data_IF_688492771730
#
_entry.id   IF_688492771730
#
_cell.length_a   1.000
_cell.length_b   1.000
_cell.length_c   1.000
_cell.angle_alpha   90.00
_cell.angle_beta   90.00
_cell.angle_gamma   90.00
#
_symmetry.space_group_name_H-M   'P 1'
#
loop_
_entity.id
_entity.type
_entity.pdbx_description
1 polymer ?
#
# COMPACT_ATOMS: atom_id res chain seq x y z
N UNK A 1 -4.81 -21.43 -2.40
CA UNK A 1 -6.21 -22.31 -1.79
C UNK A 1 -5.75 -22.87 -0.63
N UNK A 2 -4.80 -23.79 -0.82
CA UNK A 2 -4.33 -24.72 0.36
C UNK A 2 -4.30 -23.80 1.68
N UNK A 3 -3.62 -22.66 1.96
CA UNK A 3 -3.27 -21.59 3.11
C UNK A 3 -4.43 -21.06 3.84
N UNK A 4 -5.39 -20.98 2.20
CA UNK A 4 -6.65 -20.37 2.58
C UNK A 4 -7.54 -20.89 3.43
N UNK A 5 -7.34 -22.60 3.63
CA UNK A 5 -8.28 -23.59 4.27
C UNK A 5 -7.80 -23.60 5.80
N UNK A 6 -6.53 -23.34 6.30
CA UNK A 6 -5.83 -23.89 7.22
C UNK A 6 -6.52 -23.41 8.34
N UNK A 7 -6.68 -23.86 9.68
CA UNK A 7 -7.32 -24.01 10.86
C UNK A 7 -6.48 -22.54 11.53
N UNK A 8 -6.33 -21.29 11.21
CA UNK A 8 -5.37 -20.71 11.65
C UNK A 8 -6.60 -19.15 12.06
N UNK A 9 -6.13 -18.74 13.08
CA UNK A 9 -7.09 -17.14 12.34
C UNK A 9 -6.93 -16.54 11.86
N UNK A 10 -6.24 -15.89 10.90
CA UNK A 10 -5.47 -15.57 9.75
C UNK A 10 -6.27 -15.85 8.89
N UNK A 11 -6.04 -17.27 7.95
CA UNK A 11 -7.10 -18.13 7.15
C UNK A 11 -8.73 -17.96 6.94
N UNK A 12 -9.45 -17.91 8.83
CA UNK A 12 -10.32 -17.23 9.51
C UNK A 12 -10.84 -16.14 8.75
N UNK A 13 -10.42 -14.94 9.02
CA UNK A 13 -10.25 -13.62 8.78
C UNK A 13 -10.35 -13.32 7.28
N UNK A 14 -9.45 -14.01 6.48
CA UNK A 14 -9.32 -14.30 4.98
C UNK A 14 -10.90 -14.57 4.24
N UNK A 15 -11.39 -15.89 5.18
CA UNK A 15 -12.51 -16.51 4.78
C UNK A 15 -13.60 -15.55 4.61
N UNK A 16 -13.92 -15.31 5.88
CA UNK A 16 -14.80 -13.99 5.81
C UNK A 16 -15.18 -12.92 4.96
N UNK A 17 -13.66 -12.10 4.59
CA UNK A 17 -13.62 -10.88 3.51
C UNK A 17 -14.16 -11.96 2.39
N UNK A 18 -13.58 -13.18 1.71
CA UNK A 18 -13.51 -13.33 0.41
C UNK A 18 -14.46 -14.34 0.42
N UNK A 19 -14.78 -14.65 1.10
CA UNK A 19 -15.56 -16.37 0.84
C UNK A 19 -17.23 -15.75 1.13
N UNK A 20 -17.10 -15.28 2.61
CA UNK A 20 -18.57 -14.93 3.21
C UNK A 20 -19.33 -13.07 2.98
N UNK A 21 -18.18 -12.34 2.52
CA UNK A 21 -18.17 -11.34 1.90
C UNK A 21 -18.41 -10.52 3.18
N UNK A 22 -18.15 -10.38 4.40
CA UNK A 22 -18.20 -9.57 5.35
C UNK A 22 -18.12 -8.42 5.22
N UNK A 23 -18.90 -7.35 5.39
CA UNK A 23 -18.19 -6.12 5.10
C UNK A 23 -17.20 -5.28 5.61
N UNK A 24 -16.76 -4.33 4.83
CA UNK A 24 -15.09 -3.89 6.00
C UNK A 24 -15.26 -3.04 7.38
N UNK A 25 -15.04 -3.07 8.09
CA UNK A 25 -15.26 -2.06 9.45
C UNK A 25 -14.59 -1.04 9.55
N UNK A 26 -14.60 0.06 10.05
CA UNK A 26 -13.64 0.96 10.38
C UNK A 26 -13.41 1.60 11.38
N UNK A 27 -12.59 2.00 11.65
CA UNK A 27 -12.56 3.31 13.11
C UNK A 27 -13.34 4.39 12.86
N UNK A 28 -13.85 4.55 14.09
CA UNK A 28 -14.94 6.28 13.78
C UNK A 28 -14.01 6.94 13.74
N UNK A 29 -12.74 7.25 14.16
CA UNK A 29 -11.92 8.34 14.59
C UNK A 29 -10.77 8.13 14.00
N UNK A 30 -9.83 9.05 13.63
CA UNK A 30 -8.02 8.76 13.32
C UNK A 30 -7.30 9.38 14.38
N UNK A 31 -6.59 9.11 14.71
CA UNK A 31 -5.74 9.60 15.84
C UNK A 31 -5.44 11.05 15.69
N UNK A 32 -5.11 11.71 16.34
CA UNK A 32 -4.52 13.28 16.48
C UNK A 32 -3.00 13.39 14.91
N UNK A 33 -2.31 12.01 15.63
CA UNK A 33 -0.55 11.88 15.42
C UNK A 33 -1.03 11.88 13.69
N UNK A 34 -2.48 10.93 12.80
CA UNK A 34 -2.25 10.61 11.72
C UNK A 34 -3.12 12.05 10.90
N UNK A 35 -3.93 12.44 11.79
CA UNK A 35 -4.12 14.52 11.05
C UNK A 35 -2.92 15.12 11.20
N UNK A 36 -2.10 14.84 12.06
CA UNK A 36 -0.82 15.94 11.96
C UNK A 36 0.26 15.54 10.66
N UNK A 37 0.56 14.05 10.68
CA UNK A 37 1.32 13.46 9.83
C UNK A 37 0.91 13.24 8.32
N UNK A 38 -0.35 13.60 8.24
CA UNK A 38 -0.74 13.77 6.75
C UNK A 38 -1.06 15.10 5.48
N UNK A 39 -0.74 16.14 6.78
CA UNK A 39 -1.10 17.96 5.85
C UNK A 39 -0.52 17.90 4.98
N UNK A 40 0.71 17.59 4.91
CA UNK A 40 1.86 18.11 3.62
C UNK A 40 1.68 16.94 2.53
N UNK A 41 1.50 15.79 2.96
CA UNK A 41 1.09 14.86 1.74
C UNK A 41 -0.38 14.63 0.99
N UNK A 42 -1.56 15.15 1.72
CA UNK A 42 -2.40 15.53 1.54
C UNK A 42 -2.46 16.72 0.58
N UNK A 43 -1.78 17.78 0.85
CA UNK A 43 -2.12 19.45 0.20
C UNK A 43 -2.20 19.22 -1.68
N UNK A 44 -1.47 18.45 -2.28
CA UNK A 44 -1.37 18.03 -3.88
C UNK A 44 -2.66 17.47 -3.86
N UNK A 45 -3.93 16.42 -3.08
CA UNK A 45 -4.31 15.66 -3.29
C UNK A 45 -6.21 16.06 -3.76
N UNK A 46 -6.90 15.71 -4.32
CA UNK A 46 -8.11 15.82 -4.74
C UNK A 46 -8.98 15.50 -3.31
N UNK A 47 -10.20 15.65 -3.47
CA UNK A 47 -10.90 15.39 -2.34
C UNK A 47 -11.21 13.74 -1.97
N UNK A 48 -11.17 13.15 -3.40
CA UNK A 48 -11.52 11.61 -3.88
C UNK A 48 -10.86 11.03 -2.96
N UNK A 49 -9.14 11.39 -3.59
CA UNK A 49 -8.06 10.61 -3.10
C UNK A 49 -7.95 11.23 -1.54
N UNK A 50 -7.79 12.27 -0.79
CA UNK A 50 -8.12 12.18 0.23
C UNK A 50 -9.11 11.81 1.53
N UNK A 51 -9.87 11.46 0.53
CA UNK A 51 -11.36 10.82 1.41
C UNK A 51 -10.80 8.52 1.28
N UNK A 52 -10.18 8.39 0.04
CA UNK A 52 -9.94 7.08 -0.18
C UNK A 52 -8.68 6.70 1.06
N UNK A 53 -7.97 7.94 0.68
CA UNK A 53 -6.53 7.56 2.16
C UNK A 53 -7.09 7.98 3.08
N UNK A 54 -7.96 8.53 3.81
CA UNK A 54 -8.47 8.44 5.33
C UNK A 54 -9.67 7.03 5.74
N UNK A 55 -10.16 6.79 4.89
CA UNK A 55 -10.68 5.21 4.83
C UNK A 55 -9.46 4.57 5.18
N UNK A 56 -8.88 4.38 3.99
CA UNK A 56 -7.90 3.12 4.09
C UNK A 56 -7.64 2.87 5.27
N UNK A 57 -6.57 4.10 6.55
CA UNK A 57 -6.08 4.61 7.48
C UNK A 57 -6.97 4.32 8.42
N UNK A 58 -8.34 4.25 8.46
CA UNK A 58 -9.50 3.55 9.53
C UNK A 58 -10.02 2.10 9.01
N UNK A 59 -9.72 1.94 7.79
CA UNK A 59 -10.30 0.29 7.75
C UNK A 59 -9.85 -0.92 9.16
N UNK A 60 -10.07 -2.02 9.38
CA UNK A 60 -9.27 -2.22 10.18
C UNK A 60 -8.90 -4.06 9.31
N UNK A 61 -9.81 -4.19 8.38
CA UNK A 61 -8.80 -5.63 7.74
C UNK A 61 -8.73 -5.36 6.37
N UNK A 62 -9.51 -4.75 5.65
CA UNK A 62 -9.34 -4.52 4.24
C UNK A 62 -10.19 -3.47 3.73
N UNK A 63 -9.63 -2.71 2.49
CA UNK A 63 -10.68 -2.02 1.67
C UNK A 63 -10.66 -1.74 0.02
N UNK A 64 -11.99 -1.33 -0.98
CA UNK A 64 -11.49 -1.44 -1.91
C UNK A 64 -11.24 -0.06 -2.64
N UNK A 65 -10.71 0.26 -3.31
CA UNK A 65 -10.46 1.38 -3.90
C UNK A 65 -10.50 1.16 -5.03
N UNK A 66 -11.29 1.72 -5.97
CA UNK A 66 -11.97 1.98 -7.36
C UNK A 66 -10.95 3.25 -7.97
N UNK A 67 -10.28 2.90 -8.87
CA UNK A 67 -9.73 4.12 -9.85
C UNK A 67 -10.33 4.01 -10.84
N UNK A 68 -10.32 4.71 -11.82
CA UNK A 68 -11.28 5.14 -12.94
C UNK A 68 -9.66 5.56 -13.72
N UNK A 69 -9.55 4.86 -15.13
CA UNK A 69 -8.71 5.65 -16.17
C UNK A 69 -8.67 7.08 -15.57
N UNK A 70 -7.34 7.67 -15.71
CA UNK A 70 -6.47 8.59 -15.37
C UNK A 70 -6.88 9.63 -14.20
N UNK A 71 -7.38 9.00 -13.35
CA UNK A 71 -7.84 9.27 -11.72
C UNK A 71 -6.77 9.34 -11.35
N UNK A 72 -5.56 9.54 -11.25
CA UNK A 72 -4.53 9.38 -10.69
C UNK A 72 -4.09 8.29 -9.39
N UNK A 73 -4.37 7.31 -10.04
CA UNK A 73 -4.80 5.73 -8.48
C UNK A 73 -2.87 5.82 -8.21
N UNK A 74 -1.97 5.96 -9.46
CA UNK A 74 -0.66 5.83 -8.84
C UNK A 74 -0.43 6.80 -7.73
N UNK A 75 -0.67 8.20 -7.77
CA UNK A 75 -0.85 9.03 -6.89
C UNK A 75 -1.00 9.03 -5.36
N UNK A 76 -2.38 8.42 -5.16
CA UNK A 76 -3.20 7.85 -4.33
C UNK A 76 -2.19 6.73 -3.76
N UNK A 77 -1.77 5.87 -4.24
CA UNK A 77 -1.04 4.57 -3.79
C UNK A 77 0.28 5.33 -3.30
N UNK A 78 0.62 5.92 -3.65
CA UNK A 78 2.33 6.57 -3.58
C UNK A 78 1.93 7.88 -2.41
N UNK A 79 1.06 8.36 -1.88
CA UNK A 79 0.47 9.19 -0.54
C UNK A 79 0.22 8.29 0.46
N UNK A 80 -0.62 6.93 0.23
CA UNK A 80 -1.01 6.37 1.24
C UNK A 80 0.65 5.61 1.52
N UNK A 81 1.44 5.05 1.02
CA UNK A 81 2.32 4.19 1.36
C UNK A 81 3.11 5.48 1.72
N UNK A 82 3.38 6.48 1.50
CA UNK A 82 3.93 7.74 2.09
C UNK A 82 4.23 7.86 3.64
N UNK A 83 2.52 8.12 3.72
CA UNK A 83 1.71 8.40 4.72
C UNK A 83 2.05 7.06 6.13
N UNK A 84 1.79 5.70 5.92
CA UNK A 84 1.71 4.40 6.20
C UNK A 84 3.52 4.98 6.87
N UNK A 85 4.26 4.42 6.18
CA UNK A 85 5.50 4.42 6.25
C UNK A 85 6.10 5.86 7.49
N UNK A 86 5.64 6.91 7.12
CA UNK A 86 6.02 7.79 8.48
C UNK A 86 4.80 7.60 9.69
N UNK A 87 3.76 6.87 9.29
CA UNK A 87 3.14 6.67 10.86
C UNK A 87 4.16 5.27 11.28
N UNK A 88 4.96 4.86 10.84
CA UNK A 88 5.36 3.85 11.51
C UNK A 88 5.17 2.51 11.31
N UNK A 89 4.44 2.14 10.54
CA UNK A 89 3.78 1.16 9.37
C UNK A 89 4.76 0.50 8.21
N UNK A 90 5.06 -1.10 8.57
CA UNK A 90 5.28 -1.77 7.32
C UNK A 90 4.24 -1.48 6.43
N UNK A 91 4.69 -1.82 5.02
CA UNK A 91 4.13 -1.65 4.04
C UNK A 91 4.63 -2.45 3.12
N UNK A 92 3.61 -3.86 2.53
CA UNK A 92 3.96 -5.09 1.46
C UNK A 92 3.12 -4.37 0.30
N UNK A 93 3.64 -3.94 -0.91
CA UNK A 93 3.46 -3.43 -2.30
C UNK A 93 3.21 -4.49 -3.13
N UNK A 94 2.30 -5.42 -3.79
CA UNK A 94 2.06 -6.28 -4.56
C UNK A 94 1.53 -6.06 -5.82
N UNK A 95 1.65 -6.76 -7.05
CA UNK A 95 1.03 -6.46 -8.59
C UNK A 95 0.79 -7.40 -9.19
N UNK A 96 -0.18 -7.69 -10.45
CA UNK A 96 0.21 -8.85 -11.24
C UNK A 96 1.48 -8.68 -12.51
N UNK A 97 1.71 -7.26 -12.20
CA UNK A 97 3.12 -7.34 -13.35
C UNK A 97 3.92 -6.10 -12.36
N UNK A 98 5.68 -6.87 -13.04
CA UNK A 98 6.55 -6.34 -12.38
C UNK A 98 6.24 -4.55 -12.77
N UNK A 99 6.25 -4.44 -13.84
CA UNK A 99 5.87 -2.51 -14.06
C UNK A 99 5.25 -2.08 -13.57
N UNK A 100 3.88 -2.45 -12.58
CA UNK A 100 2.68 -1.59 -11.87
C UNK A 100 3.94 -1.68 -11.15
N UNK A 101 4.23 -2.01 -10.10
CA UNK A 101 5.26 -2.25 -8.87
C UNK A 101 6.06 -0.91 -8.95
N UNK A 102 7.02 -0.97 -10.14
CA UNK A 102 7.87 -0.20 -10.18
C UNK A 102 7.87 1.09 -10.92
N UNK A 103 6.49 1.37 -11.25
CA UNK A 103 5.58 2.36 -11.75
C UNK A 103 5.45 3.39 -10.31
N UNK A 104 4.99 2.55 -8.74
CA UNK A 104 4.71 2.99 -7.45
C UNK A 104 6.21 3.32 -7.27
N UNK A 105 7.17 2.23 -7.30
CA UNK A 105 8.44 2.82 -6.85
C UNK A 105 9.54 3.68 -6.95
N UNK A 106 9.10 3.78 -8.25
CA UNK A 106 9.99 5.13 -8.90
C UNK A 106 9.11 6.39 -8.26
N UNK A 107 8.11 6.38 -7.76
CA UNK A 107 7.82 8.17 -7.49
C UNK A 107 7.70 8.50 -6.07
N UNK A 108 7.93 6.93 -5.35
CA UNK A 108 8.59 6.74 -3.66
C UNK A 108 10.21 6.96 -3.40
N UNK A 109 11.27 6.56 -4.51
CA UNK A 109 11.96 7.60 -4.38
C UNK A 109 13.18 8.57 -3.93
N UNK A 110 13.46 8.56 -2.93
CA UNK A 110 13.72 10.10 -1.73
C UNK A 110 12.68 10.24 -1.26
N UNK A 111 11.20 9.41 -0.78
CA UNK A 111 10.24 9.87 -0.11
C UNK A 111 10.25 8.96 0.85
N UNK A 112 10.71 7.45 0.54
CA UNK A 112 10.70 6.54 1.99
C UNK A 112 11.33 5.52 1.52
N UNK A 113 12.03 4.51 2.21
CA UNK A 113 13.21 3.90 2.03
C UNK A 113 12.54 2.38 1.87
N UNK A 114 12.97 1.86 1.25
CA UNK A 114 12.21 0.54 0.35
C UNK A 114 13.45 -0.70 -0.15
N UNK A 115 12.70 -2.08 -0.31
CA UNK A 115 13.28 -2.94 -0.56
C UNK A 115 12.50 -3.76 -1.59
N UNK A 116 13.26 -4.16 -3.20
CA UNK A 116 12.52 -4.58 -4.30
C UNK A 116 12.78 -5.94 -4.49
N UNK A 117 12.15 -6.97 -4.09
CA UNK A 117 11.96 -8.51 -4.53
C UNK A 117 11.96 -8.92 -5.58
N UNK A 118 13.17 -9.48 -6.06
CA UNK A 118 13.05 -9.76 -7.73
C UNK A 118 14.02 -10.21 -8.50
N UNK A 119 14.22 -10.87 -9.03
CA UNK A 119 15.44 -10.77 -9.94
C UNK A 119 15.57 -9.60 -10.59
N UNK A 120 16.97 -9.24 -10.77
CA UNK A 120 17.08 -7.62 -10.90
C UNK A 120 17.48 -7.31 -12.67
N UNK A 121 16.78 -8.45 -13.46
CA UNK A 121 17.11 -8.31 -15.08
C UNK A 121 15.10 -7.94 -15.00
N UNK A 122 14.64 -8.15 -14.18
CA UNK A 122 12.79 -7.36 -14.27
C UNK A 122 12.48 -6.07 -13.52
N UNK A 123 13.32 -5.82 -12.98
CA UNK A 123 13.59 -4.13 -12.58
C UNK A 123 13.73 -3.76 -13.50
N UNK A 124 12.86 -2.41 -12.91
CA UNK A 124 12.96 -1.01 -13.72
C UNK A 124 14.93 -0.57 -13.41
N UNK A 125 15.58 -0.22 -15.03
CA UNK A 125 16.77 0.20 -14.83
C UNK A 125 17.05 1.37 -13.41
N UNK A 126 16.59 2.42 -12.91
CA UNK A 126 16.77 3.25 -11.83
C UNK A 126 16.27 2.69 -10.58
N UNK A 127 15.65 1.17 -10.55
CA UNK A 127 15.27 0.47 -9.39
C UNK A 127 16.11 -0.68 -9.18
N UNK A 128 17.32 -0.77 -10.01
CA UNK A 128 18.25 -1.95 -9.54
C UNK A 128 19.13 -1.73 -8.30
N UNK A 129 19.18 -0.50 -7.82
CA UNK A 129 20.31 -0.25 -6.43
C UNK A 129 19.01 -0.66 -5.09
N UNK A 130 18.18 -0.47 -5.49
CA UNK A 130 16.45 -0.95 -4.53
C UNK A 130 16.32 -2.54 -4.70
N UNK A 131 17.12 -3.19 -5.34
CA UNK A 131 17.41 -4.82 -5.46
C UNK A 131 17.28 -5.71 -3.79
N UNK A 132 16.92 -6.82 -4.31
CA UNK A 132 17.43 -7.49 -2.80
C UNK A 132 18.75 -8.09 -3.08
N UNK A 133 19.18 -8.13 -4.06
CA UNK A 133 20.90 -9.05 -4.46
C UNK A 133 21.85 -7.51 -4.06
N UNK A 134 21.47 -6.27 -4.04
CA UNK A 134 22.21 -5.24 -3.78
C UNK A 134 22.30 -4.76 -2.34
N UNK A 135 20.97 -4.75 -1.58
CA UNK A 135 21.34 -4.38 -0.62
C UNK A 135 20.90 -5.07 0.98
N UNK A 136 20.70 -6.45 0.71
CA UNK A 136 21.00 -7.63 1.51
C UNK A 136 22.58 -8.32 2.09
N UNK A 137 23.18 -8.30 0.64
CA UNK A 137 24.22 -8.64 0.53
C UNK A 137 25.76 -7.74 0.35
N UNK A 138 25.17 -6.53 0.97
CA UNK A 138 26.40 -5.40 1.18
C UNK A 138 26.72 -5.25 2.49
#
# INVERSE_FOLDING_TARGET
LGSLLDNTEQAGRLRKAVIDLDVPTFSPKLSSRVLKASVDVMAQLNNQQKKAIFRTLAAEHYILIKGMPGTGKTATVVALVQLAVRLGLSVLITSHTHSAVDNVLLKLRGLVDFLRLGAVHKLHPELTEYGETTQVFS
#
